data_IF_312992752597
#
_entry.id   IF_312992752597
#
_cell.length_a   1.000
_cell.length_b   1.000
_cell.length_c   1.000
_cell.angle_alpha   90.00
_cell.angle_beta   90.00
_cell.angle_gamma   90.00
#
_symmetry.space_group_name_H-M   'P 1'
#
loop_
_entity.id
_entity.type
_entity.pdbx_description
1 polymer ?
#
# COMPACT_ATOMS: atom_id res chain seq x y z
N UNK A 1 -14.14 1.75 -2.12
CA UNK A 1 -12.63 0.95 -2.46
C UNK A 1 -13.44 -0.41 -2.89
N UNK A 2 -13.08 -1.35 -3.53
CA UNK A 2 -13.03 -2.44 -4.42
C UNK A 2 -12.71 -3.80 -3.55
N UNK A 3 -13.32 -5.19 -3.25
CA UNK A 3 -12.89 -5.95 -2.78
C UNK A 3 -12.02 -6.58 -3.25
N UNK A 4 -11.03 -7.04 -3.85
CA UNK A 4 -9.46 -7.71 -4.40
C UNK A 4 -10.23 -8.77 -5.02
N UNK A 5 -10.80 -9.58 -4.13
CA UNK A 5 -11.38 -11.16 -4.71
C UNK A 5 -12.61 -11.01 -6.04
N UNK A 6 -13.30 -9.95 -5.61
CA UNK A 6 -14.80 -9.83 -6.43
C UNK A 6 -15.18 -8.85 -6.83
N UNK A 7 -14.15 -7.87 -7.03
CA UNK A 7 -14.08 -6.53 -7.45
C UNK A 7 -15.95 -5.76 -6.76
N UNK A 8 -16.30 -5.63 -6.45
CA UNK A 8 -17.46 -5.41 -5.40
C UNK A 8 -17.07 -4.52 -4.10
N UNK A 9 -18.03 -3.33 -4.30
CA UNK A 9 -17.54 -2.47 -2.95
C UNK A 9 -17.67 -3.05 -1.71
N UNK A 10 -16.40 -2.61 -0.65
CA UNK A 10 -16.48 -2.90 0.64
C UNK A 10 -17.29 -2.41 1.23
N UNK A 11 -17.94 -3.31 2.69
CA UNK A 11 -18.77 -2.17 3.77
C UNK A 11 -17.75 -1.27 4.49
N UNK A 12 -18.98 -0.36 5.50
CA UNK A 12 -17.61 0.44 6.70
C UNK A 12 -16.43 -0.37 7.28
N UNK A 13 -16.89 -1.63 7.39
CA UNK A 13 -15.81 -2.20 8.03
C UNK A 13 -14.84 -3.13 7.13
N UNK A 14 -14.90 -2.66 6.22
CA UNK A 14 -13.59 -3.58 4.86
C UNK A 14 -13.96 -4.56 4.92
N UNK A 15 -14.99 -5.13 5.00
CA UNK A 15 -15.72 -6.66 4.45
C UNK A 15 -16.21 -6.86 3.22
N UNK A 16 -16.38 -7.70 2.80
CA UNK A 16 -17.04 -8.00 1.24
C UNK A 16 -18.52 -8.77 1.71
N UNK A 17 -19.45 -8.46 1.50
CA UNK A 17 -20.36 -8.92 1.77
C UNK A 17 -21.04 -10.45 0.93
N UNK A 18 -20.48 -10.54 -0.27
CA UNK A 18 -20.89 -11.09 -1.57
C UNK A 18 -19.58 -11.92 -1.04
N UNK A 19 -18.34 -12.11 -1.33
CA UNK A 19 -17.24 -13.16 -0.76
C UNK A 19 -16.90 -13.38 0.13
N UNK A 20 -17.39 -12.61 1.45
CA UNK A 20 -16.67 -12.49 2.43
C UNK A 20 -15.79 -12.42 3.37
N UNK A 21 -14.48 -11.64 2.28
CA UNK A 21 -13.52 -11.23 2.28
C UNK A 21 -13.54 -10.19 3.55
N UNK A 22 -12.17 -10.52 4.73
CA UNK A 22 -12.17 -9.77 5.22
C UNK A 22 -11.34 -9.02 5.09
N UNK A 23 -11.09 -7.70 4.64
CA UNK A 23 -9.64 -6.94 4.60
C UNK A 23 -8.82 -6.69 5.84
N UNK A 24 -9.41 -6.67 7.33
CA UNK A 24 -9.02 -6.64 7.87
C UNK A 24 -7.65 -7.97 8.74
N UNK A 25 -8.27 -8.97 8.49
CA UNK A 25 -7.68 -10.35 8.28
C UNK A 25 -7.03 -10.86 7.28
N UNK A 26 -6.58 -9.92 6.23
CA UNK A 26 -5.85 -10.57 4.57
C UNK A 26 -4.51 -10.37 5.27
N UNK A 27 -3.97 -11.66 4.75
CA UNK A 27 -2.09 -11.30 4.84
C UNK A 27 -1.49 -10.32 4.11
N UNK A 28 -0.87 -9.37 5.06
CA UNK A 28 -0.34 -8.02 4.25
C UNK A 28 1.40 -8.67 4.05
N UNK A 29 1.42 -8.33 2.66
CA UNK A 29 3.29 -8.76 2.42
C UNK A 29 4.00 -7.36 1.89
N UNK A 30 5.10 -7.25 2.28
CA UNK A 30 5.38 -5.90 1.41
C UNK A 30 6.01 -5.82 0.19
N UNK A 31 5.90 -5.04 -0.39
CA UNK A 31 5.77 -5.01 -1.91
C UNK A 31 7.43 -4.07 -2.30
N UNK A 32 7.31 -3.32 -1.54
CA UNK A 32 8.56 -2.18 -1.81
C UNK A 32 9.22 -1.74 -0.85
N UNK A 33 10.25 -0.73 -0.60
CA UNK A 33 10.86 0.08 0.46
C UNK A 33 11.41 1.26 -0.45
N UNK A 34 10.70 2.26 -0.42
CA UNK A 34 10.82 3.56 -0.20
C UNK A 34 11.09 4.62 0.29
N UNK A 35 11.84 5.75 0.24
CA UNK A 35 12.01 7.02 0.60
C UNK A 35 11.28 8.33 0.90
N UNK A 36 11.11 8.74 2.34
CA UNK A 36 9.85 9.58 2.72
C UNK A 36 10.41 10.73 1.31
N UNK A 37 9.48 11.53 0.73
CA UNK A 37 8.52 11.74 0.43
C UNK A 37 7.91 10.99 -0.53
N UNK A 38 8.37 9.83 -1.20
CA UNK A 38 8.12 9.32 -2.08
C UNK A 38 7.19 8.23 -1.97
N UNK A 39 6.83 7.61 -0.88
CA UNK A 39 5.62 7.32 -0.29
C UNK A 39 3.85 7.65 -0.67
N UNK A 40 4.34 8.54 -0.60
CA UNK A 40 2.88 9.53 -0.83
C UNK A 40 2.64 9.45 -2.87
N UNK A 41 3.62 9.01 -3.13
CA UNK A 41 3.40 8.76 -4.61
C UNK A 41 2.74 7.61 -5.17
N UNK A 42 3.63 6.53 -4.38
CA UNK A 42 3.24 4.73 -4.30
C UNK A 42 1.72 5.03 -3.80
N UNK A 43 1.56 5.57 -2.87
CA UNK A 43 0.35 5.38 -2.01
C UNK A 43 -0.93 5.72 -3.10
N UNK A 44 -0.62 7.01 -3.51
CA UNK A 44 -2.08 7.36 -3.99
C UNK A 44 -1.80 6.84 -5.25
N UNK A 45 -0.84 6.32 -6.51
CA UNK A 45 -1.15 5.36 -7.29
C UNK A 45 -1.82 3.84 -6.99
N UNK A 46 -1.39 3.66 -5.98
CA UNK A 46 -2.47 2.09 -5.78
C UNK A 46 -3.36 2.21 -5.55
N UNK A 47 -3.66 2.87 -4.27
CA UNK A 47 -5.10 3.83 -3.96
C UNK A 47 -5.99 4.55 -5.92
N UNK A 48 -5.73 4.88 -6.58
CA UNK A 48 -6.12 4.87 -7.86
C UNK A 48 -6.43 4.08 -8.19
N UNK A 49 -6.00 2.90 -8.30
CA UNK A 49 -6.13 1.85 -8.93
C UNK A 49 -7.23 1.01 -8.03
N UNK A 50 -7.32 1.11 -6.56
CA UNK A 50 -8.76 0.74 -5.53
C UNK A 50 -7.71 -0.61 -4.87
N UNK A 51 -6.09 -0.43 -5.05
CA UNK A 51 -5.49 -1.66 -4.06
C UNK A 51 -5.35 -1.15 -2.62
N UNK A 52 -5.72 -1.60 -1.86
CA UNK A 52 -5.54 -1.56 -0.42
C UNK A 52 -3.73 -1.33 0.24
N UNK A 53 -3.38 -0.23 0.57
CA UNK A 53 -2.13 0.64 1.18
C UNK A 53 -1.89 0.19 2.56
N UNK A 54 -0.40 -0.09 3.05
CA UNK A 54 -0.55 -0.16 4.58
C UNK A 54 0.96 0.72 4.27
N UNK A 55 1.63 2.05 4.89
CA UNK A 55 2.54 2.72 5.30
C UNK A 55 3.05 1.70 6.48
N UNK A 56 4.15 1.17 6.21
CA UNK A 56 5.31 0.70 7.29
C UNK A 56 6.61 1.77 7.73
N UNK A 57 6.36 2.79 8.45
CA UNK A 57 7.32 3.64 8.47
C UNK A 57 8.19 3.12 9.51
N UNK A 58 9.43 3.07 9.61
CA UNK A 58 10.42 2.95 10.98
C UNK A 58 10.43 4.20 11.38
N UNK A 59 9.69 4.30 12.51
CA UNK A 59 10.15 5.86 13.01
C UNK A 59 11.09 5.79 13.86
N UNK A 60 11.96 6.94 13.39
CA UNK A 60 13.31 6.89 13.97
C UNK A 60 13.19 8.35 15.03
N UNK A 61 13.32 7.59 16.26
CA UNK A 61 12.82 8.68 17.66
C UNK A 61 13.65 10.08 17.27
N UNK A 62 12.81 11.24 17.20
CA UNK A 62 12.95 12.31 16.38
C UNK A 62 13.65 13.24 17.66
N UNK A 63 14.57 13.36 17.31
CA UNK A 63 15.30 14.69 17.68
C UNK A 63 15.05 15.96 17.71
N UNK A 64 14.69 16.87 18.20
CA UNK A 64 14.40 18.05 17.59
C UNK A 64 15.64 18.98 16.29
N UNK A 65 14.36 18.99 15.37
CA UNK A 65 15.15 20.12 14.39
C UNK A 65 16.55 19.13 13.73
N UNK A 66 16.97 18.51 12.87
CA UNK A 66 17.70 18.50 11.63
C UNK A 66 16.98 17.68 10.34
N UNK A 67 17.15 18.16 9.29
CA UNK A 67 17.00 17.61 8.01
C UNK A 67 17.45 16.27 8.15
N UNK A 68 16.92 15.09 8.60
CA UNK A 68 17.35 13.69 8.89
C UNK A 68 17.54 13.40 7.46
N UNK A 69 18.39 12.17 7.52
CA UNK A 69 18.38 10.96 6.44
C UNK A 69 16.79 10.75 6.37
N UNK A 70 16.59 10.74 4.99
CA UNK A 70 15.26 10.12 4.24
C UNK A 70 14.90 9.23 4.95
N UNK A 71 13.63 8.95 5.63
CA UNK A 71 13.63 7.73 6.19
C UNK A 71 12.80 6.43 5.50
N UNK A 72 12.89 5.01 5.38
CA UNK A 72 12.86 3.87 5.19
C UNK A 72 11.71 3.75 5.44
N UNK A 73 10.55 3.71 4.52
CA UNK A 73 9.47 3.28 4.47
C UNK A 73 9.16 1.84 3.84
N UNK A 74 8.09 1.10 4.36
CA UNK A 74 7.82 -0.11 3.64
C UNK A 74 6.38 0.01 3.17
N UNK A 75 6.17 -0.16 1.83
CA UNK A 75 4.48 -0.35 1.65
C UNK A 75 4.02 -1.79 1.42
N UNK A 76 2.88 -1.87 1.92
CA UNK A 76 2.53 -3.51 2.24
C UNK A 76 1.05 -3.05 1.49
N UNK A 77 0.91 -4.40 0.95
CA UNK A 77 -0.35 -4.50 0.11
C UNK A 77 -1.04 -6.34 0.49
N UNK A 78 -2.19 -6.10 0.66
CA UNK A 78 -2.89 -7.65 0.89
C UNK A 78 -2.04 -8.29 -0.26
N UNK A 79 -1.89 -10.02 -0.34
CA UNK A 79 -1.10 -10.86 -0.79
C UNK A 79 -1.53 -11.13 -1.66
N UNK A 80 -2.92 -11.04 -2.08
CA UNK A 80 -3.81 -11.15 -3.58
C UNK A 80 -3.73 -10.22 -4.66
N UNK A 81 -3.17 -8.96 -4.14
CA UNK A 81 -3.28 -7.93 -5.06
C UNK A 81 -1.77 -7.73 -5.12
N UNK A 82 -0.88 -8.13 -4.36
CA UNK A 82 1.00 -8.18 -4.45
C UNK A 82 1.58 -7.70 -5.51
N UNK A 83 0.77 -9.36 -6.64
CA UNK A 83 1.33 -9.16 -7.94
C UNK A 83 0.74 -8.24 -9.12
N UNK A 84 -0.30 -7.96 -8.92
CA UNK A 84 -0.81 -6.54 -9.30
C UNK A 84 -0.52 -5.49 -9.31
N UNK A 85 -0.57 -4.99 -8.05
CA UNK A 85 0.58 -3.79 -7.75
C UNK A 85 2.24 -3.79 -7.76
N UNK A 86 2.55 -4.37 -7.85
CA UNK A 86 4.26 -5.59 -8.56
C UNK A 86 4.14 -4.31 -9.89
N UNK A 87 3.62 -5.16 -10.31
CA UNK A 87 3.23 -4.68 -11.75
C UNK A 87 3.02 -3.70 -12.21
N UNK A 88 1.98 -2.93 -11.63
CA UNK A 88 1.72 -1.81 -11.61
C UNK A 88 3.00 -0.47 -11.33
N UNK A 89 3.61 -0.71 -10.27
CA UNK A 89 4.40 -0.17 -10.14
C UNK A 89 5.82 -0.37 -10.74
N UNK A 90 5.96 -1.35 -11.54
CA UNK A 90 7.54 -1.60 -12.46
C UNK A 90 7.12 -0.59 -13.99
N UNK A 91 5.73 -0.52 -14.36
CA UNK A 91 5.73 -0.03 -15.31
C UNK A 91 5.68 2.05 -15.45
N UNK A 92 5.50 2.11 -14.08
CA UNK A 92 5.97 3.65 -13.75
C UNK A 92 7.18 3.99 -13.37
N UNK A 93 7.98 3.10 -13.21
CA UNK A 93 9.35 3.23 -13.08
C UNK A 93 10.45 2.74 -14.36
N UNK A 94 9.56 2.41 -15.40
CA UNK A 94 10.31 2.26 -16.74
C UNK A 94 10.30 3.27 -17.43
N UNK A 95 9.76 4.73 -17.24
CA UNK A 95 9.51 6.06 -17.94
C UNK A 95 10.82 7.36 -17.46
N UNK A 96 11.90 6.72 -17.23
CA UNK A 96 13.72 6.79 -16.98
C UNK A 96 14.23 6.85 -17.66
#
# INVERSE_FOLDING_TARGET
MDCPNCKLPLNEAYRCATCNYDLNKANWVIIKKVYTPNEIIVESVLQSYGIPVRILSKEIPQMPVSIGPLAEVKIAVPESEAAAALNLLDDLTDFE
#
